data_IF_549572227060
#
_entry.id   IF_549572227060
#
_cell.length_a   1.000
_cell.length_b   1.000
_cell.length_c   1.000
_cell.angle_alpha   90.00
_cell.angle_beta   90.00
_cell.angle_gamma   90.00
#
_symmetry.space_group_name_H-M   'P 1'
#
loop_
_entity.id
_entity.type
_entity.pdbx_description
1 polymer ?
#
# COMPACT_ATOMS: atom_id res chain seq x y z
N UNK A 1 -3.22 6.77 1.83
CA UNK A 1 -1.62 6.41 2.47
C UNK A 1 -1.96 6.34 4.06
N UNK A 2 -1.86 7.60 4.85
CA UNK A 2 -1.44 7.30 5.86
C UNK A 2 -2.53 6.39 6.65
N UNK A 3 -4.01 6.46 6.42
CA UNK A 3 -4.94 5.57 6.92
C UNK A 3 -4.72 4.38 7.05
N UNK A 4 -4.17 3.67 5.62
CA UNK A 4 -3.90 2.42 4.97
C UNK A 4 -2.46 1.84 6.04
N UNK A 5 -1.59 2.50 6.32
CA UNK A 5 -0.65 2.02 7.42
C UNK A 5 -0.91 2.15 8.40
N UNK A 6 -1.92 3.01 9.13
CA UNK A 6 -2.27 2.81 10.19
C UNK A 6 -3.09 1.58 10.59
N UNK A 7 -3.91 1.14 9.61
CA UNK A 7 -4.49 -0.35 9.56
C UNK A 7 -3.95 -1.13 9.56
N UNK A 8 -2.70 -1.04 8.84
CA UNK A 8 -2.11 -2.19 8.34
C UNK A 8 -0.72 -2.39 9.97
N UNK A 9 -0.27 -1.40 10.35
CA UNK A 9 0.59 -1.19 11.72
C UNK A 9 -0.40 -2.20 12.45
N UNK A 10 -2.37 -1.65 12.54
CA UNK A 10 -2.84 -2.57 13.37
C UNK A 10 -3.00 -3.46 13.06
N UNK A 11 -2.85 -4.35 12.04
CA UNK A 11 -3.05 -5.85 11.78
C UNK A 11 -2.33 -6.66 12.23
N UNK A 12 -1.00 -5.83 12.58
CA UNK A 12 0.13 -6.66 12.92
C UNK A 12 -0.24 -6.98 14.50
N UNK A 13 -1.08 -6.68 15.81
CA UNK A 13 -1.24 -6.81 16.58
C UNK A 13 -2.63 -7.91 17.06
N UNK A 14 -3.25 -8.71 15.61
CA UNK A 14 -4.08 -9.13 15.48
C UNK A 14 -3.97 -10.19 14.85
N UNK A 15 -3.23 -11.46 14.89
CA UNK A 15 -2.33 -12.58 14.25
C UNK A 15 -3.96 -13.22 13.67
N UNK A 16 -3.76 -13.46 12.46
CA UNK A 16 -4.28 -14.54 12.15
C UNK A 16 -4.30 -15.39 12.08
N UNK A 17 -5.72 -16.65 12.28
CA UNK A 17 -5.76 -17.78 12.79
C UNK A 17 -5.14 -18.35 11.27
N UNK A 18 -4.57 -19.79 11.60
CA UNK A 18 -4.26 -21.02 11.22
C UNK A 18 -5.19 -21.68 10.14
N UNK A 19 -4.75 -21.62 8.90
CA UNK A 19 -6.20 -22.45 8.20
C UNK A 19 -7.53 -22.24 8.45
N UNK A 20 -8.20 -21.60 7.46
CA UNK A 20 -9.48 -21.58 7.38
C UNK A 20 -10.00 -20.40 7.70
N UNK A 21 -11.55 -19.83 8.01
CA UNK A 21 -12.28 -18.66 8.42
C UNK A 21 -11.48 -18.19 9.65
N UNK A 22 -11.73 -17.08 10.21
CA UNK A 22 -11.70 -16.71 11.28
C UNK A 22 -12.10 -17.15 12.52
N UNK A 23 -11.48 -17.90 13.59
CA UNK A 23 -12.31 -18.36 14.44
C UNK A 23 -12.44 -17.60 15.83
N UNK A 24 -11.09 -17.38 16.25
CA UNK A 24 -10.70 -16.30 17.51
C UNK A 24 -10.69 -14.46 17.09
N UNK A 25 -10.59 -13.95 17.96
CA UNK A 25 -11.07 -12.61 18.35
C UNK A 25 -9.54 -11.64 17.60
N UNK A 26 -9.28 -12.50 17.35
CA UNK A 26 -7.92 -11.81 16.76
C UNK A 26 -7.60 -12.13 15.48
N UNK A 27 -8.17 -13.11 15.04
CA UNK A 27 -8.66 -13.76 13.69
C UNK A 27 -9.23 -12.92 12.63
N UNK A 28 -10.76 -12.71 13.52
CA UNK A 28 -11.88 -11.87 12.99
C UNK A 28 -11.18 -10.46 13.14
N UNK A 29 -10.58 -9.61 13.87
CA UNK A 29 -10.12 -8.51 13.99
C UNK A 29 -8.87 -8.32 13.03
N UNK A 30 -8.42 -9.38 12.67
CA UNK A 30 -7.09 -8.99 11.53
C UNK A 30 -8.25 -8.95 10.19
N UNK A 31 -9.23 -9.31 9.76
CA UNK A 31 -10.12 -9.35 8.69
C UNK A 31 -10.14 -8.40 8.87
N UNK A 32 -11.55 -7.79 9.95
CA UNK A 32 -11.96 -6.88 9.69
C UNK A 32 -10.91 -4.96 9.57
N UNK A 33 -9.62 -5.67 9.91
CA UNK A 33 -8.70 -4.18 10.00
C UNK A 33 -7.81 -4.47 8.16
N UNK A 34 -8.01 -5.88 7.81
CA UNK A 34 -7.56 -5.87 6.21
C UNK A 34 -8.44 -5.53 5.03
N UNK A 35 -9.45 -5.63 5.60
CA UNK A 35 -10.63 -4.85 4.38
C UNK A 35 -10.41 -3.95 4.14
N UNK A 36 -10.42 -2.67 4.86
CA UNK A 36 -10.61 -1.04 4.98
C UNK A 36 -8.55 -0.97 4.54
N UNK A 37 -8.10 -1.36 4.72
CA UNK A 37 -6.62 -1.34 4.69
C UNK A 37 -6.60 -1.75 3.08
N UNK A 38 -7.07 -2.21 2.95
CA UNK A 38 -7.15 -2.42 1.33
C UNK A 38 -7.51 -1.78 0.50
N UNK A 39 -8.68 -1.64 0.46
CA UNK A 39 -9.81 -0.44 0.28
C UNK A 39 -9.16 0.98 0.23
N UNK A 40 -8.26 1.67 1.17
CA UNK A 40 -7.32 2.52 0.99
C UNK A 40 -6.36 2.32 0.14
N UNK A 41 -5.43 1.22 0.10
CA UNK A 41 -4.94 1.08 -0.96
C UNK A 41 -4.97 1.07 -2.31
N UNK A 42 -5.92 0.28 -2.29
CA UNK A 42 -6.35 0.54 -4.49
C UNK A 42 -7.06 1.36 -4.32
N UNK A 43 -8.05 2.70 -3.30
CA UNK A 43 -7.97 3.67 -3.79
C UNK A 43 -6.86 4.65 -3.53
N UNK A 44 -5.65 4.51 -2.97
CA UNK A 44 -4.57 5.13 -3.39
C UNK A 44 -4.09 5.30 -4.73
N UNK A 45 -4.16 3.61 -5.04
CA UNK A 45 -3.60 3.13 -6.58
C UNK A 45 -3.83 4.03 -7.96
N UNK A 46 -5.25 3.79 -8.12
CA UNK A 46 -6.16 4.52 -8.23
C UNK A 46 -6.36 5.70 -8.30
N UNK A 47 -5.82 6.68 -7.47
CA UNK A 47 -6.21 8.13 -7.40
C UNK A 47 -4.98 8.31 -8.08
N UNK A 48 -3.61 7.97 -7.21
CA UNK A 48 -2.02 8.14 -8.36
C UNK A 48 -1.92 7.73 -9.60
N UNK A 49 -2.61 6.30 -10.03
CA UNK A 49 -2.94 6.30 -11.71
C UNK A 49 -3.93 7.57 -12.91
N UNK A 50 -4.73 7.70 -12.05
CA UNK A 50 -5.74 9.31 -12.54
C UNK A 50 -4.54 10.23 -12.70
N UNK A 51 -4.38 10.67 -11.51
CA UNK A 51 -3.93 12.28 -11.09
C UNK A 51 -2.61 12.68 -11.75
N UNK A 52 -1.66 11.48 -11.38
CA UNK A 52 0.16 12.02 -11.90
C UNK A 52 0.25 11.88 -14.06
N UNK A 53 -0.69 11.01 -14.04
CA UNK A 53 -0.04 11.34 -15.49
C UNK A 53 0.27 12.47 -16.66
N UNK A 54 -0.85 13.71 -16.15
CA UNK A 54 -0.60 14.67 -16.43
C UNK A 54 0.30 16.05 -16.02
N UNK A 55 1.23 15.35 -15.23
CA UNK A 55 2.40 16.22 -14.44
C UNK A 55 3.41 15.54 -15.01
N UNK A 56 4.64 15.71 -15.50
CA UNK A 56 5.57 15.57 -16.28
C UNK A 56 6.43 15.00 -15.44
N UNK A 57 6.23 15.89 -14.05
CA UNK A 57 7.23 15.01 -12.54
C UNK A 57 6.82 13.64 -12.36
N UNK A 58 5.42 13.68 -12.42
CA UNK A 58 4.95 12.06 -11.85
C UNK A 58 4.50 11.38 -12.74
N UNK A 59 4.77 11.55 -14.32
CA UNK A 59 4.49 10.56 -15.47
C UNK A 59 5.13 8.85 -15.11
N UNK A 60 6.47 8.79 -14.86
CA UNK A 60 6.39 7.60 -14.77
C UNK A 60 5.87 6.63 -13.59
N UNK A 61 5.51 7.67 -12.07
CA UNK A 61 5.53 6.60 -11.20
C UNK A 61 4.13 6.44 -11.57
N UNK A 62 3.15 7.45 -12.26
CA UNK A 62 1.60 6.64 -12.84
C UNK A 62 1.94 5.16 -13.05
N UNK A 63 3.08 5.21 -14.16
CA UNK A 63 2.84 3.66 -14.91
C UNK A 63 3.04 2.96 -13.53
N UNK A 64 4.71 2.98 -12.99
CA UNK A 64 4.92 2.39 -11.70
C UNK A 64 3.62 1.74 -10.35
N UNK A 65 3.01 3.27 -10.33
CA UNK A 65 1.31 2.50 -9.64
C UNK A 65 0.53 1.52 -10.22
N UNK A 66 0.01 1.46 -11.82
CA UNK A 66 -0.47 0.87 -12.34
C UNK A 66 0.21 -0.22 -12.22
N UNK A 67 1.73 -0.38 -12.67
CA UNK A 67 2.22 -2.12 -12.64
C UNK A 67 1.94 -2.72 -11.28
N UNK A 68 2.39 -1.99 -10.14
CA UNK A 68 2.14 -2.58 -8.92
C UNK A 68 0.59 -2.87 -8.23
N UNK A 69 -0.11 -2.30 -8.83
CA UNK A 69 -1.52 -2.57 -8.79
C UNK A 69 -2.07 -3.62 -9.55
N UNK A 70 -1.61 -3.98 -10.95
CA UNK A 70 -1.92 -5.27 -11.81
C UNK A 70 -0.98 -6.65 -11.33
N UNK A 71 0.05 -6.45 -10.14
CA UNK A 71 0.65 -7.12 -9.41
C UNK A 71 0.21 -7.58 -8.12
N UNK A 72 -0.05 -6.68 -7.39
CA UNK A 72 -0.91 -6.88 -5.68
C UNK A 72 -2.15 -7.64 -5.91
N UNK A 73 -3.23 -7.49 -6.87
CA UNK A 73 -4.41 -7.08 -6.96
C UNK A 73 -4.51 -9.28 -7.07
N UNK A 74 -4.27 -9.49 -8.20
CA UNK A 74 -3.92 -11.01 -8.01
C UNK A 74 -3.48 -11.61 -7.11
N UNK A 75 -2.19 -11.43 -6.37
CA UNK A 75 -1.84 -11.88 -4.96
C UNK A 75 -2.93 -11.63 -3.93
N UNK A 76 -3.50 -10.81 -3.93
CA UNK A 76 -4.49 -10.47 -3.17
C UNK A 76 -5.72 -11.60 -3.28
N UNK A 77 -5.96 -12.11 -3.84
CA UNK A 77 -7.16 -12.67 -4.81
C UNK A 77 -7.04 -14.25 -4.40
N UNK A 78 -4.92 -14.46 -5.05
CA UNK A 78 -4.87 -15.95 -4.47
C UNK A 78 -4.76 -15.88 -2.69
N UNK A 79 -4.32 -14.97 -2.26
CA UNK A 79 -4.37 -15.43 -1.10
C UNK A 79 -5.54 -15.52 -0.40
N UNK A 80 -6.76 -15.03 -0.54
CA UNK A 80 -8.02 -14.44 0.06
C UNK A 80 -8.76 -16.38 -0.71
N UNK A 81 -8.00 -16.86 -2.03
CA UNK A 81 -8.72 -18.41 -1.98
C UNK A 81 -8.01 -19.73 -1.49
N UNK A 82 -6.83 -19.00 -1.59
CA UNK A 82 -5.90 -20.16 -0.66
C UNK A 82 -6.06 -20.29 0.71
N UNK A 83 -7.17 -19.74 1.71
CA UNK A 83 -6.58 -19.97 3.21
C UNK A 83 -6.36 -21.34 3.75
N UNK A 84 -6.60 -22.29 3.21
CA UNK A 84 -6.06 -23.35 3.91
C UNK A 84 -4.91 -24.17 3.48
N UNK A 85 -4.55 -23.57 2.56
CA UNK A 85 -2.69 -23.17 2.01
C UNK A 85 -1.91 -23.41 2.97
N UNK A 86 -0.64 -24.59 3.14
CA UNK A 86 -0.07 -24.09 3.77
C UNK A 86 1.03 -22.80 3.56
N UNK A 87 1.34 -22.30 1.94
CA UNK A 87 1.59 -21.19 1.35
C UNK A 87 0.93 -20.00 2.07
N UNK A 88 -0.51 -19.81 2.08
CA UNK A 88 -0.96 -18.27 2.68
C UNK A 88 0.24 -17.46 3.24
N UNK A 89 0.78 -17.73 4.35
CA UNK A 89 1.54 -17.23 4.96
C UNK A 89 3.05 -16.39 4.04
N UNK A 90 3.43 -16.99 3.14
CA UNK A 90 3.81 -16.68 1.82
C UNK A 90 3.60 -15.80 0.84
N UNK A 91 2.17 -15.94 0.61
CA UNK A 91 1.56 -15.26 -0.37
C UNK A 91 1.13 -14.02 -0.09
N UNK A 92 0.46 -14.14 1.44
CA UNK A 92 0.76 -12.52 2.00
C UNK A 92 2.23 -11.93 2.12
N UNK A 93 2.84 -12.44 2.73
CA UNK A 93 4.32 -11.63 2.79
C UNK A 93 4.79 -10.99 1.34
N UNK A 94 4.35 -11.54 0.23
CA UNK A 94 5.01 -10.97 -0.85
C UNK A 94 3.77 -10.49 -1.57
N UNK A 95 2.34 -10.56 -1.16
CA UNK A 95 1.70 -9.29 -1.26
C UNK A 95 1.64 -7.98 -0.53
N UNK A 96 1.96 -7.90 0.60
CA UNK A 96 2.50 -7.08 1.71
C UNK A 96 3.38 -6.32 1.39
N UNK A 97 4.98 -6.89 1.04
CA UNK A 97 6.07 -6.44 0.19
C UNK A 97 5.61 -5.57 -1.08
N UNK A 98 4.78 -6.15 -1.86
CA UNK A 98 4.62 -5.40 -3.14
C UNK A 98 4.12 -4.07 -2.55
N UNK A 99 3.36 -4.14 -1.83
CA UNK A 99 2.77 -2.83 -1.35
C UNK A 99 3.32 -1.82 -0.41
N UNK A 100 4.23 -2.21 0.41
CA UNK A 100 5.41 -1.58 0.84
C UNK A 100 6.43 -1.06 -0.09
N UNK A 101 6.89 -2.01 -0.59
CA UNK A 101 7.67 -1.36 -1.78
C UNK A 101 7.80 -0.13 -2.60
N UNK A 102 6.07 -0.38 -3.04
CA UNK A 102 5.08 0.90 -3.38
C UNK A 102 5.46 2.02 -2.56
N UNK A 103 4.71 2.04 -1.53
CA UNK A 103 4.42 3.05 -0.70
C UNK A 103 6.12 3.75 -0.56
N UNK A 104 6.97 3.01 -0.17
CA UNK A 104 8.56 3.58 0.35
C UNK A 104 8.95 4.54 -0.80
N UNK A 105 8.46 3.63 -2.01
CA UNK A 105 8.74 4.67 -3.51
C UNK A 105 8.46 6.13 -3.30
N UNK A 106 6.84 6.21 -3.34
CA UNK A 106 6.15 7.33 -3.29
C UNK A 106 6.51 7.98 -2.00
N UNK A 107 6.79 7.79 -0.77
CA UNK A 107 7.52 8.36 0.40
C UNK A 107 8.94 8.54 -0.38
N UNK A 108 9.40 8.30 -1.08
CA UNK A 108 11.03 9.14 -1.29
C UNK A 108 11.01 10.41 -1.56
N UNK A 109 10.06 9.58 -3.39
CA UNK A 109 9.73 11.20 -4.27
C UNK A 109 8.95 12.28 -3.63
N UNK A 110 8.04 11.85 -2.58
CA UNK A 110 7.27 13.19 -1.92
C UNK A 110 8.15 13.96 -0.80
N UNK A 111 8.87 13.35 -0.39
CA UNK A 111 10.14 13.94 0.33
C UNK A 111 10.81 14.61 -0.43
N UNK A 112 11.91 14.05 -1.77
CA UNK A 112 12.55 14.77 -2.29
C UNK A 112 11.70 16.41 -3.29
N UNK A 113 10.52 16.00 -3.48
CA UNK A 113 9.71 16.95 -3.92
C UNK A 113 9.66 18.20 -2.51
N UNK A 114 9.20 17.71 -1.14
CA UNK A 114 9.11 18.93 -0.31
C UNK A 114 10.48 19.40 -0.17
N UNK A 115 11.80 18.89 -0.05
CA UNK A 115 13.15 19.46 0.04
C UNK A 115 13.36 20.57 -1.08
N UNK A 116 12.84 20.57 -2.57
CA UNK A 116 13.13 21.28 -3.67
C UNK A 116 12.20 22.19 -3.57
N UNK A 117 10.59 22.25 -2.91
CA UNK A 117 9.82 23.53 -2.92
C UNK A 117 10.59 24.25 -1.69
N UNK A 118 11.31 23.64 -0.56
CA UNK A 118 11.29 24.40 0.54
C UNK A 118 12.61 25.50 0.17
N UNK A 119 13.36 24.74 -0.74
CA UNK A 119 14.76 25.30 -1.19
C UNK A 119 14.30 26.08 -2.38
N UNK A 120 13.79 26.27 -3.23
CA UNK A 120 13.06 27.59 -3.91
C UNK A 120 12.00 28.57 -3.49
N UNK A 121 11.95 28.27 -2.40
CA UNK A 121 10.90 29.42 -1.25
C UNK A 121 11.83 30.12 -0.68
N UNK A 122 13.34 29.45 0.06
CA UNK A 122 14.46 29.86 0.23
C UNK A 122 15.19 31.03 -0.20
N UNK A 123 15.23 30.53 -1.26
CA UNK A 123 15.91 31.50 -2.32
C UNK A 123 15.01 32.69 -2.79
N UNK A 124 13.59 32.98 -2.96
CA UNK A 124 12.75 34.08 -2.81
C UNK A 124 12.85 34.64 -2.10
N UNK A 125 12.78 34.50 -0.34
CA UNK A 125 13.24 35.41 0.29
C UNK A 125 14.42 36.32 0.44
N UNK A 126 15.47 35.87 -0.44
CA UNK A 126 16.99 36.89 -0.43
C UNK A 126 17.21 37.62 -1.24
N UNK A 127 15.84 37.44 -2.46
CA UNK A 127 16.17 38.47 -3.62
C UNK A 127 15.45 39.57 -3.24
#
# INVERSE_FOLDING_TARGET
LIIAAALGILTTYFPQDPGGPPVTFAGTMHVVLLIPMVVFSVGAFLAFWKRLPNDSFWAGYAKYSLVTFIVAIPLGVISAVSLDSPYLGLLERIGVAVILQWGFVMAIKLFRLSRELNRSDGFKIIS
#
